data_IF_224025281042
#
_entry.id   IF_224025281042
#
_cell.length_a   1.000
_cell.length_b   1.000
_cell.length_c   1.000
_cell.angle_alpha   90.00
_cell.angle_beta   90.00
_cell.angle_gamma   90.00
#
_symmetry.space_group_name_H-M   'P 1'
#
loop_
_entity.id
_entity.type
_entity.pdbx_description
1 polymer ?
#
# COMPACT_ATOMS: atom_id res chain seq x y z
N UNK A 1 19.88 68.92 -40.13
CA UNK A 1 18.38 68.94 -39.96
C UNK A 1 17.66 68.23 -39.09
N UNK A 2 16.45 68.59 -39.00
CA UNK A 2 15.59 68.52 -37.46
C UNK A 2 14.82 67.41 -38.13
N UNK A 3 14.48 66.22 -37.13
CA UNK A 3 13.06 65.48 -36.58
C UNK A 3 13.13 65.28 -35.30
N UNK A 4 12.59 65.68 -34.56
CA UNK A 4 11.02 65.54 -34.64
C UNK A 4 10.76 63.93 -34.19
N UNK A 5 10.28 63.90 -32.81
CA UNK A 5 9.10 64.31 -31.81
C UNK A 5 8.72 63.02 -31.13
N UNK A 6 8.22 63.31 -29.74
CA UNK A 6 7.54 62.87 -28.82
C UNK A 6 7.02 61.58 -28.70
N UNK A 7 7.45 60.70 -27.73
CA UNK A 7 5.92 60.01 -26.96
C UNK A 7 6.49 59.61 -26.20
N UNK A 8 5.72 58.82 -25.15
CA UNK A 8 5.01 59.05 -23.82
C UNK A 8 5.89 57.97 -22.45
N UNK A 9 4.96 59.14 -21.72
CA UNK A 9 5.46 58.16 -20.15
C UNK A 9 4.90 56.46 -19.97
N UNK A 10 5.77 56.28 -19.65
CA UNK A 10 5.24 54.49 -19.13
C UNK A 10 4.37 54.27 -17.62
N UNK A 11 3.14 54.38 -18.30
CA UNK A 11 2.13 53.99 -17.00
C UNK A 11 2.59 52.31 -16.27
N UNK A 12 2.99 52.72 -14.88
CA UNK A 12 3.48 51.86 -14.25
C UNK A 12 1.68 50.93 -13.80
N UNK A 13 1.85 49.95 -14.65
CA UNK A 13 1.04 48.97 -14.49
C UNK A 13 0.86 47.79 -13.27
N UNK A 14 0.25 47.72 -12.38
CA UNK A 14 0.09 46.76 -11.06
C UNK A 14 -0.52 45.66 -11.48
N UNK A 15 0.69 44.75 -11.00
CA UNK A 15 -0.32 43.51 -11.81
C UNK A 15 -1.31 42.93 -10.52
N UNK A 16 -3.01 42.75 -11.37
CA UNK A 16 -4.17 42.15 -10.87
C UNK A 16 -3.39 40.92 -9.99
N UNK A 17 -4.83 41.43 -8.81
CA UNK A 17 -4.93 40.50 -7.73
C UNK A 17 -5.45 39.36 -8.46
N UNK A 18 -4.90 38.16 -8.74
CA UNK A 18 -5.72 37.06 -9.30
C UNK A 18 -6.62 36.57 -7.94
N UNK A 19 -7.83 36.62 -8.27
CA UNK A 19 -8.46 35.80 -7.38
C UNK A 19 -8.66 34.26 -7.33
N UNK A 20 -8.04 33.68 -6.42
CA UNK A 20 -7.51 32.47 -6.08
C UNK A 20 -8.61 32.23 -5.52
N UNK A 21 -9.72 31.78 -6.14
CA UNK A 21 -11.02 31.00 -5.61
C UNK A 21 -10.70 29.67 -5.29
N UNK A 22 -10.78 29.44 -4.22
CA UNK A 22 -10.80 28.42 -3.58
C UNK A 22 -11.89 27.43 -3.94
N UNK A 23 -11.30 26.48 -4.93
CA UNK A 23 -12.43 25.21 -5.48
C UNK A 23 -12.62 24.55 -4.35
N UNK A 24 -13.38 24.80 -3.34
CA UNK A 24 -13.89 23.52 -2.34
C UNK A 24 -14.67 22.72 -3.45
N UNK A 25 -13.14 21.42 -2.56
CA UNK A 25 -14.57 20.06 -3.68
C UNK A 25 -14.99 19.95 -2.05
N UNK A 26 -16.36 18.88 -2.74
CA UNK A 26 -17.31 18.71 -1.35
C UNK A 26 -16.86 17.75 -0.85
N UNK A 27 -16.11 17.98 0.58
CA UNK A 27 -16.02 17.00 1.58
C UNK A 27 -16.52 15.87 1.87
N UNK A 28 -18.38 15.96 1.11
CA UNK A 28 -19.19 14.99 1.56
C UNK A 28 -18.99 13.56 0.22
N UNK A 29 -18.02 13.88 -0.56
CA UNK A 29 -18.51 12.47 -1.63
C UNK A 29 -17.12 11.78 -0.98
N UNK A 30 -16.18 12.01 -0.58
CA UNK A 30 -14.95 11.50 0.50
C UNK A 30 -15.55 10.34 1.61
N UNK A 31 -16.54 11.19 2.42
CA UNK A 31 -17.52 10.27 3.30
C UNK A 31 -18.38 9.08 3.28
N UNK A 32 -19.10 9.62 1.88
CA UNK A 32 -19.82 8.74 1.17
C UNK A 32 -18.83 7.78 0.80
N UNK A 33 -18.04 7.70 0.06
CA UNK A 33 -17.03 6.65 -0.43
C UNK A 33 -16.33 5.95 0.79
N UNK A 34 -15.91 6.83 1.63
CA UNK A 34 -15.83 5.54 2.89
C UNK A 34 -16.99 4.43 3.48
N UNK A 35 -17.89 5.00 3.61
CA UNK A 35 -19.05 4.13 3.78
C UNK A 35 -19.56 3.34 3.10
N UNK A 36 -19.37 3.17 1.49
CA UNK A 36 -19.84 2.63 0.84
C UNK A 36 -18.36 1.60 0.78
N UNK A 37 -17.54 1.91 0.76
CA UNK A 37 -16.50 0.64 0.84
C UNK A 37 -16.09 0.33 2.45
N UNK A 38 -16.65 0.81 3.14
CA UNK A 38 -17.24 -0.13 4.35
C UNK A 38 -17.92 -1.05 4.67
N UNK A 39 -19.58 -0.95 3.76
CA UNK A 39 -20.07 -1.93 2.98
C UNK A 39 -20.07 -3.25 2.49
N UNK A 40 -18.70 -2.64 1.55
CA UNK A 40 -18.09 -3.65 0.45
C UNK A 40 -17.54 -4.49 1.76
N UNK A 41 -16.48 -4.29 2.34
CA UNK A 41 -15.64 -4.48 3.42
C UNK A 41 -16.63 -6.25 4.18
N UNK A 42 -18.09 -5.44 4.85
CA UNK A 42 -18.62 -6.29 5.50
C UNK A 42 -19.28 -7.00 4.63
N UNK A 43 -19.46 -7.51 3.72
CA UNK A 43 -20.29 -8.25 2.49
C UNK A 43 -19.06 -9.35 2.61
N UNK A 44 -17.25 -8.64 2.19
CA UNK A 44 -16.27 -9.31 1.90
C UNK A 44 -16.40 -10.45 3.26
N UNK A 45 -16.24 -9.70 4.40
CA UNK A 45 -15.96 -10.27 5.80
C UNK A 45 -17.33 -11.06 6.27
N UNK A 46 -18.38 -11.24 5.65
CA UNK A 46 -19.45 -11.81 6.33
C UNK A 46 -19.46 -13.33 6.13
N UNK A 47 -19.71 -14.08 7.34
CA UNK A 47 -19.55 -15.37 7.58
C UNK A 47 -19.99 -16.11 6.55
N UNK A 48 -19.42 -16.81 5.43
CA UNK A 48 -20.08 -17.46 4.51
C UNK A 48 -20.85 -18.89 5.24
N UNK A 49 -22.31 -18.64 4.99
CA UNK A 49 -23.20 -19.87 5.86
C UNK A 49 -23.05 -20.89 5.60
N UNK A 50 -22.08 -21.33 4.67
CA UNK A 50 -21.44 -22.87 4.47
C UNK A 50 -20.31 -23.10 5.43
N UNK A 51 -19.72 -22.02 5.80
CA UNK A 51 -18.64 -22.21 6.55
C UNK A 51 -18.70 -23.03 7.99
N UNK A 52 -18.88 -24.36 7.94
CA UNK A 52 -19.25 -25.63 9.08
C UNK A 52 -17.50 -24.93 9.48
N UNK A 53 -17.61 -24.91 11.02
CA UNK A 53 -16.60 -24.65 11.68
C UNK A 53 -15.66 -25.97 11.34
N UNK A 54 -14.85 -25.75 10.89
CA UNK A 54 -13.56 -26.91 10.81
C UNK A 54 -13.23 -27.53 11.74
N UNK A 55 -13.59 -28.21 12.67
CA UNK A 55 -13.29 -29.02 14.05
C UNK A 55 -12.03 -29.89 12.65
N UNK A 56 -10.91 -29.14 13.56
CA UNK A 56 -9.46 -30.19 13.83
C UNK A 56 -8.53 -30.04 12.26
N UNK A 57 -9.08 -28.40 11.25
CA UNK A 57 -8.02 -27.35 10.90
C UNK A 57 -6.90 -26.69 12.15
N UNK A 58 -5.85 -26.71 11.32
CA UNK A 58 -4.63 -26.01 11.60
C UNK A 58 -4.85 -24.22 11.97
N UNK A 59 -4.75 -23.90 13.42
CA UNK A 59 -5.39 -22.53 13.49
C UNK A 59 -4.36 -21.64 13.15
N UNK A 60 -3.21 -21.97 13.00
CA UNK A 60 -2.29 -20.52 12.83
C UNK A 60 -1.17 -21.35 11.37
N UNK A 61 -0.70 -20.13 10.47
CA UNK A 61 -0.19 -20.50 9.27
C UNK A 61 1.05 -19.36 9.95
N UNK A 62 2.39 -20.49 10.46
CA UNK A 62 3.62 -19.29 10.08
C UNK A 62 4.66 -19.46 9.17
N UNK A 63 4.71 -18.16 8.40
CA UNK A 63 5.72 -17.89 7.13
C UNK A 63 7.17 -17.70 7.43
N UNK A 64 8.06 -18.88 7.41
CA UNK A 64 9.18 -18.03 7.29
C UNK A 64 9.96 -17.61 6.14
N UNK A 65 10.69 -16.75 6.48
CA UNK A 65 11.04 -16.05 5.42
C UNK A 65 12.96 -15.45 5.89
N UNK A 66 13.66 -15.71 4.66
CA UNK A 66 15.30 -15.58 4.89
C UNK A 66 15.31 -14.90 4.75
N UNK A 67 16.76 -13.79 5.14
CA UNK A 67 17.15 -12.44 4.53
C UNK A 67 17.71 -12.68 3.09
N UNK A 68 17.98 -11.55 2.54
CA UNK A 68 18.93 -11.83 1.30
C UNK A 68 20.04 -12.90 1.51
N UNK A 69 20.64 -13.06 0.24
CA UNK A 69 21.59 -14.38 0.25
C UNK A 69 21.41 -15.46 1.16
N UNK A 70 20.64 -15.69 1.85
CA UNK A 70 20.13 -16.78 2.85
C UNK A 70 19.10 -17.53 1.45
N UNK A 71 18.81 -19.08 2.03
CA UNK A 71 17.85 -19.48 1.46
C UNK A 71 16.88 -20.38 2.56
N UNK A 72 16.23 -21.04 1.93
CA UNK A 72 14.76 -21.89 2.27
C UNK A 72 15.45 -22.76 3.79
N UNK A 73 16.49 -23.68 3.71
CA UNK A 73 17.42 -24.43 3.78
C UNK A 73 18.03 -23.67 5.60
N UNK A 74 18.11 -22.58 5.57
CA UNK A 74 19.10 -22.06 6.54
C UNK A 74 17.75 -21.87 7.58
N UNK A 75 16.38 -21.98 7.62
CA UNK A 75 15.13 -22.06 8.10
C UNK A 75 14.34 -23.48 8.53
N UNK A 76 15.61 -24.45 7.86
CA UNK A 76 15.14 -25.97 8.41
C UNK A 76 14.99 -26.83 9.32
N UNK A 77 16.22 -25.85 10.38
CA UNK A 77 16.08 -25.96 11.79
C UNK A 77 14.98 -25.69 12.61
N UNK A 78 14.90 -24.03 12.29
CA UNK A 78 13.40 -23.97 12.80
C UNK A 78 12.04 -24.64 12.45
N UNK A 79 11.85 -24.41 11.63
CA UNK A 79 10.76 -25.03 11.03
C UNK A 79 10.41 -26.06 11.34
N UNK A 80 11.46 -27.16 11.48
CA UNK A 80 11.31 -28.62 12.30
C UNK A 80 11.00 -28.11 13.76
N UNK A 81 11.62 -27.44 14.40
CA UNK A 81 11.51 -26.95 16.14
C UNK A 81 9.69 -26.54 16.07
N UNK A 82 9.32 -25.96 15.46
CA UNK A 82 8.24 -25.13 15.14
C UNK A 82 7.02 -26.57 14.97
N UNK A 83 7.29 -27.03 13.95
CA UNK A 83 6.19 -28.49 13.21
C UNK A 83 6.34 -29.32 14.67
N UNK A 84 7.48 -29.86 15.24
CA UNK A 84 7.22 -30.53 16.46
C UNK A 84 6.70 -29.66 17.53
N UNK A 85 6.43 -28.60 17.93
CA UNK A 85 5.65 -27.87 18.93
C UNK A 85 3.96 -28.69 19.39
N UNK A 86 3.82 -28.97 18.26
CA UNK A 86 2.59 -29.69 18.81
C UNK A 86 0.97 -28.86 18.55
N UNK A 87 1.42 -27.03 18.51
CA UNK A 87 0.30 -26.40 18.32
C UNK A 87 -0.47 -26.35 16.96
N UNK A 88 -0.46 -27.32 16.32
CA UNK A 88 -1.82 -27.18 14.94
C UNK A 88 -1.58 -26.42 14.48
N UNK A 89 -0.12 -26.23 13.76
CA UNK A 89 -0.20 -24.91 12.92
C UNK A 89 0.65 -25.69 11.84
N UNK A 90 0.86 -24.73 10.59
CA UNK A 90 1.35 -25.19 9.22
C UNK A 90 2.79 -24.57 9.14
N UNK A 91 3.39 -24.78 9.16
CA UNK A 91 4.50 -23.79 8.98
C UNK A 91 5.54 -23.64 7.05
N UNK A 92 5.48 -22.69 6.70
CA UNK A 92 6.35 -22.74 5.26
C UNK A 92 7.06 -21.87 5.11
N UNK A 93 8.12 -22.34 4.83
CA UNK A 93 9.58 -21.63 4.98
C UNK A 93 9.38 -21.41 2.82
N UNK A 94 9.37 -20.51 2.34
CA UNK A 94 9.31 -19.24 1.90
C UNK A 94 10.81 -19.65 1.25
N UNK A 95 10.81 -19.50 -0.97
CA UNK A 95 12.11 -19.20 -1.46
C UNK A 95 12.04 -18.07 -1.94
N UNK A 96 10.89 -17.09 -2.14
CA UNK A 96 11.03 -15.76 -2.56
C UNK A 96 11.79 -15.27 -2.98
N UNK A 97 13.31 -14.93 -2.04
CA UNK A 97 14.51 -14.47 -1.75
C UNK A 97 15.61 -15.01 -1.94
N UNK A 98 15.93 -16.04 -2.75
CA UNK A 98 16.53 -16.97 -2.75
C UNK A 98 16.98 -16.33 -4.32
N UNK A 99 16.76 -15.83 -5.46
CA UNK A 99 16.62 -15.33 -6.22
C UNK A 99 17.00 -13.79 -6.63
N UNK A 100 16.84 -13.19 -5.25
CA UNK A 100 17.00 -11.98 -5.10
C UNK A 100 18.24 -11.23 -4.72
N UNK A 101 18.79 -10.34 -5.27
CA UNK A 101 19.99 -9.45 -5.64
C UNK A 101 20.25 -8.86 -4.28
N UNK A 102 21.05 -8.28 -3.64
CA UNK A 102 21.55 -7.85 -2.21
C UNK A 102 21.03 -6.77 -2.39
N UNK A 103 20.41 -5.58 -3.47
CA UNK A 103 19.76 -4.62 -2.80
C UNK A 103 17.99 -5.32 -3.55
N UNK A 104 17.78 -6.71 -3.50
CA UNK A 104 16.27 -7.39 -3.51
C UNK A 104 15.55 -6.68 -4.56
N UNK A 105 16.12 -7.23 -5.93
CA UNK A 105 15.43 -7.35 -7.18
C UNK A 105 15.72 -8.52 -7.30
N UNK A 106 15.19 -8.78 -8.77
CA UNK A 106 15.01 -10.32 -9.23
C UNK A 106 16.60 -10.10 -9.75
N UNK A 107 17.51 -11.39 -9.89
CA UNK A 107 18.56 -11.47 -9.98
C UNK A 107 18.66 -11.71 -11.84
#
# INVERSE_FOLDING_TARGET
SASSSSQPAATSQQPNEEDWELVSEPKTDAVARLDALRAELDQLLAPRPDASPREGGPDHLVVLAHGLSGTSEDLAYLKRVLEGSGAGMIVHAVTSNQQKTRDGVEA
#
